data_IF_827119428517
#
_entry.id   IF_827119428517
#
_cell.length_a   1.000
_cell.length_b   1.000
_cell.length_c   1.000
_cell.angle_alpha   90.00
_cell.angle_beta   90.00
_cell.angle_gamma   90.00
#
_symmetry.space_group_name_H-M   'P 1'
#
loop_
_entity.id
_entity.type
_entity.pdbx_description
1 polymer ?
#
# COMPACT_ATOMS: atom_id res chain seq x y z
N UNK A 1 8.73 13.06 29.28
CA UNK A 1 7.52 13.18 27.94
C UNK A 1 7.19 12.15 27.80
N UNK A 2 5.84 11.59 27.38
CA UNK A 2 5.37 10.13 27.47
C UNK A 2 4.92 10.36 25.53
N UNK A 3 6.04 9.79 25.40
CA UNK A 3 6.23 8.85 23.47
C UNK A 3 4.66 8.23 23.63
N UNK A 4 3.87 9.02 23.10
CA UNK A 4 2.87 8.16 22.25
C UNK A 4 3.50 7.66 21.18
N UNK A 5 3.76 6.57 21.26
CA UNK A 5 3.94 5.73 19.55
C UNK A 5 2.71 6.17 18.52
N UNK A 6 2.96 6.79 17.29
CA UNK A 6 2.25 7.00 16.73
C UNK A 6 1.36 5.58 16.05
N UNK A 7 0.31 5.23 16.52
CA UNK A 7 -0.12 3.80 16.71
C UNK A 7 0.83 3.05 15.15
N UNK A 8 0.70 3.60 14.08
CA UNK A 8 1.27 3.31 12.72
C UNK A 8 3.09 3.27 12.70
N UNK A 9 3.55 3.49 14.19
CA UNK A 9 5.06 2.99 14.76
C UNK A 9 5.56 1.60 14.01
N UNK A 10 4.63 0.79 13.72
CA UNK A 10 4.79 -0.97 13.56
C UNK A 10 4.58 -0.83 12.54
N UNK A 11 3.78 -0.42 11.18
CA UNK A 11 3.69 -0.07 9.83
C UNK A 11 5.43 -0.16 9.48
N UNK A 12 5.48 -1.46 8.50
CA UNK A 12 6.78 -1.27 7.58
C UNK A 12 6.81 -0.28 7.15
N UNK A 13 7.98 0.51 6.37
CA UNK A 13 8.15 2.25 5.88
C UNK A 13 7.35 1.92 4.54
N UNK A 14 7.28 0.92 3.33
CA UNK A 14 6.82 0.82 2.29
C UNK A 14 5.20 0.78 2.84
N UNK A 15 4.60 -0.16 3.51
CA UNK A 15 3.36 0.15 3.93
C UNK A 15 2.99 1.63 4.16
N UNK A 16 3.51 2.08 5.29
CA UNK A 16 3.12 3.57 5.53
C UNK A 16 2.74 4.45 4.25
N UNK A 17 3.97 4.18 3.74
CA UNK A 17 3.97 5.25 2.62
C UNK A 17 2.56 4.94 1.67
N UNK A 18 2.75 3.48 0.97
CA UNK A 18 1.68 3.33 -0.09
C UNK A 18 0.54 3.65 1.19
N UNK A 19 0.13 3.47 2.39
CA UNK A 19 -1.08 3.83 2.77
C UNK A 19 -1.63 5.27 2.81
N UNK A 20 -0.37 6.31 3.03
CA UNK A 20 -0.74 7.55 3.13
C UNK A 20 -1.17 8.07 1.51
N UNK A 21 -0.58 7.29 0.97
CA UNK A 21 -0.75 7.94 -0.95
C UNK A 21 -1.93 7.18 -1.38
N UNK A 22 -2.76 6.11 -0.52
CA UNK A 22 -3.86 5.43 -1.38
C UNK A 22 -5.43 5.56 -0.39
N UNK A 23 -5.28 5.58 1.17
CA UNK A 23 -6.49 5.41 1.75
C UNK A 23 -7.09 6.80 2.05
N UNK A 24 -6.27 8.05 1.94
CA UNK A 24 -7.46 9.14 1.90
C UNK A 24 -7.80 9.90 0.54
N UNK A 25 -7.48 8.85 -0.86
CA UNK A 25 -7.97 8.53 -1.80
C UNK A 25 -8.83 7.58 -2.30
N UNK A 26 -9.27 6.59 -0.98
CA UNK A 26 -10.35 5.70 -1.49
C UNK A 26 -11.39 6.12 -2.06
N UNK A 27 -12.56 7.27 -1.53
CA UNK A 27 -13.90 7.68 -1.74
C UNK A 27 -13.56 8.20 -3.22
N UNK A 28 -12.60 8.62 -3.81
CA UNK A 28 -12.74 9.61 -5.32
C UNK A 28 -13.13 8.57 -6.75
N UNK A 29 -13.78 9.17 -7.54
CA UNK A 29 -13.63 8.45 -8.78
C UNK A 29 -12.32 7.85 -9.48
N UNK A 30 -11.35 7.67 -8.83
CA UNK A 30 -10.40 7.51 -9.17
C UNK A 30 -9.95 5.95 -9.52
N UNK A 31 -9.21 5.56 -11.00
CA UNK A 31 -9.36 3.84 -11.06
C UNK A 31 -8.66 3.75 -10.11
N UNK A 32 -8.85 2.41 -9.03
CA UNK A 32 -8.11 2.14 -7.79
C UNK A 32 -6.49 1.49 -8.28
N UNK A 33 -6.58 0.90 -9.43
CA UNK A 33 -5.25 0.83 -10.26
C UNK A 33 -4.22 2.23 -10.30
N UNK A 34 -4.87 3.06 -11.08
CA UNK A 34 -3.73 4.19 -10.71
C UNK A 34 -3.85 4.91 -9.84
N UNK A 35 -4.36 5.53 -8.98
CA UNK A 35 -4.16 5.42 -7.29
C UNK A 35 -3.06 4.70 -6.75
N UNK A 36 -2.91 3.50 -7.19
CA UNK A 36 -1.64 2.41 -6.74
C UNK A 36 -0.55 2.98 -7.59
N UNK A 37 -0.70 2.79 -9.05
CA UNK A 37 0.37 3.24 -9.70
C UNK A 37 0.95 4.36 -9.49
N UNK A 38 0.45 5.75 -9.42
CA UNK A 38 0.85 6.79 -8.31
C UNK A 38 1.12 6.50 -6.83
N UNK A 39 0.89 6.22 -6.53
CA UNK A 39 1.10 5.95 -4.59
C UNK A 39 2.94 4.95 -5.06
N UNK A 40 2.77 4.18 -6.38
CA UNK A 40 4.31 2.66 -6.16
C UNK A 40 5.39 4.11 -6.55
N UNK A 41 4.81 5.28 -7.63
CA UNK A 41 6.26 6.12 -8.19
C UNK A 41 6.67 6.48 -6.86
N UNK A 42 5.71 7.57 -5.99
CA UNK A 42 5.86 8.27 -5.04
C UNK A 42 6.52 7.62 -4.18
N UNK A 43 6.11 6.22 -3.73
CA UNK A 43 6.83 5.60 -2.27
C UNK A 43 7.77 4.47 -2.98
N UNK A 44 8.38 4.49 -4.25
CA UNK A 44 9.57 4.46 -4.86
C UNK A 44 11.08 3.44 -3.94
N UNK A 45 11.12 5.26 -3.56
CA UNK A 45 12.49 4.67 -2.09
C UNK A 45 12.10 3.65 -1.01
N UNK A 46 11.45 3.52 -0.64
CA UNK A 46 10.75 2.70 0.71
C UNK A 46 10.69 1.47 -0.38
N UNK A 47 9.96 1.49 -1.21
CA UNK A 47 9.57 0.04 -1.79
C UNK A 47 11.11 -0.80 -2.30
N UNK A 48 12.31 0.05 -2.53
CA UNK A 48 13.28 -0.49 -3.30
C UNK A 48 14.19 -0.64 -1.92
N UNK A 49 14.31 0.32 -0.84
CA UNK A 49 14.52 -0.43 0.22
C UNK A 49 14.26 -1.33 0.63
N UNK A 50 12.87 -1.84 0.66
CA UNK A 50 12.01 -3.53 1.62
C UNK A 50 12.82 -4.44 0.44
N UNK A 51 12.78 -3.78 -1.19
CA UNK A 51 13.25 -5.60 -1.63
C UNK A 51 14.75 -5.89 -1.32
N UNK A 52 15.82 -4.23 -1.32
CA UNK A 52 16.92 -4.96 -0.75
C UNK A 52 16.94 -5.64 0.30
N UNK A 53 15.93 -5.68 1.28
CA UNK A 53 16.32 -6.59 2.27
C UNK A 53 15.40 -8.24 1.68
N UNK A 54 15.25 -8.35 1.10
CA UNK A 54 14.91 -9.40 0.02
C UNK A 54 15.86 -9.83 -1.14
N UNK A 55 16.70 -9.73 -1.22
CA UNK A 55 17.88 -9.95 -2.04
C UNK A 55 18.25 -11.03 -2.07
N UNK A 56 18.49 -11.80 -0.89
CA UNK A 56 19.07 -13.45 -0.74
C UNK A 56 18.08 -14.00 -0.77
N UNK A 57 16.61 -13.75 -1.44
CA UNK A 57 15.37 -14.31 -1.96
C UNK A 57 15.88 -14.73 -3.54
N UNK A 58 15.06 -16.13 -4.08
CA UNK A 58 15.10 -16.32 -5.69
C UNK A 58 14.25 -14.82 -6.30
N UNK A 59 15.18 -14.86 -7.66
CA UNK A 59 14.96 -13.52 -8.59
C UNK A 59 12.81 -14.04 -8.59
N UNK A 60 12.44 -14.74 -8.84
CA UNK A 60 10.89 -15.20 -8.80
C UNK A 60 10.14 -15.28 -7.97
N UNK A 61 10.90 -15.56 -5.94
CA UNK A 61 10.12 -15.12 -5.47
C UNK A 61 9.82 -13.81 -4.81
N UNK A 62 10.98 -12.56 -5.41
CA UNK A 62 11.36 -11.26 -4.94
C UNK A 62 10.08 -10.81 -5.98
N UNK A 63 9.93 -11.31 -7.02
CA UNK A 63 8.57 -10.61 -8.34
C UNK A 63 7.99 -11.11 -7.51
N UNK A 64 7.18 -12.04 -7.20
CA UNK A 64 5.68 -12.57 -6.68
C UNK A 64 5.25 -11.14 -5.60
N UNK A 65 6.18 -11.54 -4.69
CA UNK A 65 5.91 -10.45 -3.31
C UNK A 65 5.77 -9.16 -3.56
N UNK A 66 6.62 -8.64 -4.42
CA UNK A 66 6.49 -7.04 -5.15
C UNK A 66 4.90 -7.45 -5.91
N UNK A 67 4.23 -8.25 -6.67
CA UNK A 67 3.50 -8.86 -7.24
C UNK A 67 1.68 -8.53 -6.51
N UNK A 68 2.25 -9.50 -5.61
CA UNK A 68 1.41 -10.23 -3.94
C UNK A 68 0.83 -8.66 -3.64
N UNK A 69 2.13 -7.41 -3.37
CA UNK A 69 1.64 -6.41 -3.06
C UNK A 69 0.97 -5.16 -3.61
N UNK A 70 1.10 -5.30 -4.57
CA UNK A 70 0.43 -4.59 -5.64
C UNK A 70 -0.85 -4.52 -5.56
N UNK A 71 -1.03 -6.24 -6.12
CA UNK A 71 -2.29 -6.41 -6.14
C UNK A 71 -3.34 -6.52 -4.89
N UNK A 72 -3.13 -6.60 -3.79
CA UNK A 72 -3.27 -5.92 -2.28
C UNK A 72 -3.63 -5.00 -2.53
N UNK A 73 -3.11 -3.68 -2.55
CA UNK A 73 -3.32 -2.55 -2.76
C UNK A 73 -4.66 -2.00 -3.72
N UNK A 74 -4.56 -2.64 -4.88
CA UNK A 74 -5.85 -2.67 -5.97
C UNK A 74 -6.75 -3.25 -5.02
N UNK A 75 -7.24 -4.68 -5.11
CA UNK A 75 -8.00 -5.09 -4.05
C UNK A 75 -8.72 -4.49 -2.98
N UNK A 76 -7.65 -4.27 -2.14
CA UNK A 76 -8.24 -3.26 -0.79
C UNK A 76 -8.93 -2.03 -0.83
N UNK A 77 -8.41 -1.47 -1.89
CA UNK A 77 -9.20 0.07 -2.77
C UNK A 77 -10.70 -0.39 -3.04
N UNK A 78 -11.27 -1.59 -3.40
CA UNK A 78 -12.04 -2.01 -4.43
C UNK A 78 -12.83 -2.37 -3.65
N UNK A 79 -12.42 -3.09 -2.69
CA UNK A 79 -13.31 -3.76 -1.58
C UNK A 79 -13.98 -2.84 -0.62
N UNK A 80 -13.12 -1.80 -0.28
CA UNK A 80 -13.42 -0.88 0.34
C UNK A 80 -14.69 0.18 -0.09
N UNK A 81 -14.34 0.85 -1.16
CA UNK A 81 -15.45 1.25 -1.67
C UNK A 81 -16.62 0.49 -2.32
N UNK A 82 -16.50 -0.64 -2.38
CA UNK A 82 -17.70 -1.68 -2.61
C UNK A 82 -18.24 -1.80 -0.91
N UNK A 83 -17.75 -1.83 0.17
CA UNK A 83 -18.26 -1.47 1.27
C UNK A 83 -18.97 -0.17 1.58
N UNK A 84 -18.56 0.75 1.56
CA UNK A 84 -19.07 1.87 1.82
C UNK A 84 -20.17 2.61 0.64
N UNK A 85 -20.31 2.19 -0.33
CA UNK A 85 -21.30 2.00 -1.46
C UNK A 85 -22.85 1.10 -0.95
N UNK A 86 -22.33 0.25 -0.48
CA UNK A 86 -23.36 -0.80 0.01
C UNK A 86 -24.03 -0.68 1.73
N UNK A 87 -23.66 0.77 2.79
CA UNK A 87 -23.87 0.99 3.79
C UNK A 87 -24.82 1.86 3.14
N UNK A 88 -26.16 1.61 4.35
CA UNK A 88 -27.22 2.35 4.10
C UNK A 88 -26.48 4.08 4.98
N UNK A 89 -27.00 5.12 4.01
CA UNK A 89 -26.72 6.14 4.63
C UNK A 89 -26.96 7.14 6.22
#
# INVERSE_FOLDING_TARGET
>A
MVAVADDRSFEPPEVRCLNDHTIPLIKTTIPAKKLVDDAWVQCKPELDEWMKLQESLPEEMKQNMRRQLYDFYIRMIEKRRQFEARQPA
#
